data_IF_317224010255
#
_entry.id   IF_317224010255
#
_cell.length_a   1.000
_cell.length_b   1.000
_cell.length_c   1.000
_cell.angle_alpha   90.00
_cell.angle_beta   90.00
_cell.angle_gamma   90.00
#
_symmetry.space_group_name_H-M   'P 1'
#
loop_
_entity.id
_entity.type
_entity.pdbx_description
1 polymer ?
#
# COMPACT_ATOMS: atom_id res chain seq x y z
N UNK A 1 23.75 -18.80 2.34
CA UNK A 1 24.88 -18.66 2.55
C UNK A 1 24.92 -17.34 2.11
N UNK A 2 25.07 -16.47 3.25
CA UNK A 2 25.96 -14.81 3.16
C UNK A 2 27.24 -15.15 2.89
N UNK A 3 27.67 -14.88 1.60
CA UNK A 3 29.16 -14.83 1.41
C UNK A 3 29.93 -13.76 2.21
N UNK A 4 30.70 -14.17 3.29
CA UNK A 4 31.13 -13.58 4.51
C UNK A 4 32.63 -12.13 3.90
N UNK A 5 31.92 -10.97 3.76
CA UNK A 5 32.32 -10.32 3.55
C UNK A 5 32.46 -8.66 2.42
N UNK A 6 31.23 -8.75 2.65
CA UNK A 6 30.59 -7.18 2.26
C UNK A 6 29.03 -6.98 2.47
N UNK A 7 28.05 -7.82 3.12
CA UNK A 7 27.04 -7.32 4.06
C UNK A 7 26.88 -8.01 5.20
N UNK A 8 26.50 -7.64 6.41
CA UNK A 8 25.98 -8.32 7.40
C UNK A 8 24.49 -8.83 7.04
N UNK A 9 24.33 -10.02 8.52
CA UNK A 9 23.23 -9.97 8.10
C UNK A 9 21.94 -9.20 8.11
N UNK A 10 22.05 -8.30 9.26
CA UNK A 10 20.81 -7.62 9.04
C UNK A 10 20.60 -6.45 8.01
N UNK A 11 22.13 -6.44 7.26
CA UNK A 11 21.64 -5.75 6.13
C UNK A 11 20.91 -6.21 5.11
N UNK A 12 21.13 -7.58 4.43
CA UNK A 12 20.52 -8.06 4.02
C UNK A 12 18.90 -8.76 4.55
N UNK A 13 18.63 -8.77 5.67
CA UNK A 13 17.34 -8.82 6.25
C UNK A 13 16.99 -7.58 6.00
N UNK A 14 16.86 -6.44 5.94
CA UNK A 14 16.76 -4.98 5.61
C UNK A 14 16.33 -5.14 3.81
N UNK A 15 17.03 -5.44 2.77
CA UNK A 15 17.39 -5.50 1.88
C UNK A 15 16.13 -6.93 1.38
N UNK A 16 15.87 -7.52 1.85
CA UNK A 16 14.63 -8.76 1.60
C UNK A 16 13.20 -7.51 2.52
N UNK A 17 13.12 -7.22 3.33
CA UNK A 17 12.26 -6.35 3.79
C UNK A 17 11.99 -5.18 2.95
N UNK A 18 12.64 -4.53 2.19
CA UNK A 18 12.59 -3.41 1.36
C UNK A 18 12.03 -4.58 0.02
N UNK A 19 12.52 -5.24 -0.44
CA UNK A 19 11.77 -6.18 -1.55
C UNK A 19 10.53 -6.21 -1.19
N UNK A 20 10.09 -7.35 -0.19
CA UNK A 20 8.69 -7.46 0.29
C UNK A 20 8.04 -6.54 0.34
N UNK A 21 8.15 -5.50 0.97
CA UNK A 21 7.05 -3.78 0.45
C UNK A 21 7.53 -3.59 -0.58
N UNK A 22 7.84 -3.34 -1.65
CA UNK A 22 8.06 -3.11 -3.02
C UNK A 22 6.90 -4.34 -3.97
N UNK A 23 7.12 -5.04 -3.55
CA UNK A 23 6.30 -6.35 -4.49
C UNK A 23 4.56 -5.96 -3.54
N UNK A 24 4.34 -5.96 -2.53
CA UNK A 24 3.66 -5.74 -1.80
C UNK A 24 2.64 -4.54 -2.63
N UNK A 25 3.49 -3.17 -2.85
CA UNK A 25 3.17 -2.41 -3.01
C UNK A 25 2.74 -2.33 -4.65
N UNK A 26 3.04 -3.13 -5.57
CA UNK A 26 3.25 -3.11 -6.65
C UNK A 26 1.77 -3.96 -7.04
N UNK A 27 1.46 -5.10 -6.25
CA UNK A 27 0.35 -5.74 -6.22
C UNK A 27 -0.76 -4.93 -5.78
N UNK A 28 -0.51 -4.32 -4.94
CA UNK A 28 -1.79 -2.88 -4.46
C UNK A 28 -2.28 -2.04 -5.40
N UNK A 29 -0.94 -1.69 -6.70
CA UNK A 29 -1.11 -0.72 -7.48
C UNK A 29 -1.82 -0.86 -8.35
N UNK A 30 -1.86 -2.45 -8.87
CA UNK A 30 -3.16 -2.72 -10.28
C UNK A 30 -4.72 -2.47 -8.97
N UNK A 31 -4.58 -2.98 -7.81
CA UNK A 31 -5.46 -2.64 -7.83
C UNK A 31 -6.90 -1.22 -7.44
N UNK A 32 -5.73 -0.58 -6.81
CA UNK A 32 -5.89 0.87 -6.98
C UNK A 32 -6.41 1.77 -8.37
N UNK A 33 -5.43 1.31 -9.38
CA UNK A 33 -5.52 1.74 -10.78
C UNK A 33 -6.69 1.22 -11.25
N UNK A 34 -7.41 -0.06 -10.70
CA UNK A 34 -8.78 -0.17 -11.79
C UNK A 34 -9.65 -0.46 -10.58
N UNK A 35 -9.52 -0.05 -9.25
CA UNK A 35 -10.74 0.91 -8.85
C UNK A 35 -11.03 2.27 -9.13
N UNK A 36 -9.96 2.99 -9.21
CA UNK A 36 -9.54 4.44 -10.06
C UNK A 36 -10.37 4.61 -11.32
N UNK A 37 -10.20 3.78 -12.27
CA UNK A 37 -10.33 3.96 -13.23
C UNK A 37 -12.01 3.72 -13.94
N UNK A 38 -12.50 2.67 -13.13
CA UNK A 38 -13.83 1.98 -13.11
C UNK A 38 -14.49 3.48 -11.84
N UNK A 39 -14.15 4.00 -11.12
CA UNK A 39 -14.87 5.01 -10.35
C UNK A 39 -14.84 6.27 -11.57
N UNK A 40 -14.07 6.44 -12.04
CA UNK A 40 -13.88 7.90 -13.10
C UNK A 40 -15.10 7.26 -14.48
N UNK A 41 -14.57 6.22 -14.57
CA UNK A 41 -15.78 5.77 -15.92
C UNK A 41 -17.39 6.18 -15.45
N UNK A 42 -17.71 5.39 -13.90
CA UNK A 42 -19.21 5.73 -13.98
C UNK A 42 -19.70 6.98 -13.00
N UNK A 43 -18.27 7.89 -13.55
CA UNK A 43 -18.45 9.01 -13.02
C UNK A 43 -18.77 9.95 -11.64
N UNK A 44 -18.02 8.60 -10.50
CA UNK A 44 -17.91 8.89 -9.19
C UNK A 44 -17.26 10.16 -9.20
N UNK A 45 -18.10 11.26 -8.80
CA UNK A 45 -17.74 12.94 -8.07
C UNK A 45 -16.20 12.91 -7.31
N UNK A 46 -15.10 13.76 -8.69
CA UNK A 46 -14.36 14.53 -8.41
C UNK A 46 -13.61 14.10 -6.71
N UNK A 47 -14.01 15.31 -6.23
CA UNK A 47 -13.82 15.74 -4.76
C UNK A 47 -13.52 14.14 -4.09
N UNK A 48 -14.71 13.29 -3.86
CA UNK A 48 -15.02 12.00 -3.13
C UNK A 48 -13.42 11.31 -3.84
N UNK A 49 -13.55 10.89 -5.27
CA UNK A 49 -12.30 10.32 -5.73
C UNK A 49 -10.74 11.12 -5.43
N UNK A 50 -10.63 12.26 -5.47
CA UNK A 50 -9.65 12.83 -5.09
C UNK A 50 -9.21 12.53 -3.52
N UNK A 51 -10.18 12.38 -2.88
CA UNK A 51 -9.88 11.93 -1.29
C UNK A 51 -9.61 10.62 -1.07
N UNK A 52 -10.25 10.03 -2.18
CA UNK A 52 -10.00 8.09 -1.65
C UNK A 52 -8.28 8.57 -2.00
N UNK A 53 -8.04 8.38 -3.04
CA UNK A 53 -6.82 8.36 -3.72
C UNK A 53 -5.64 9.15 -3.09
N UNK A 54 -5.89 10.19 -2.85
CA UNK A 54 -5.02 10.86 -1.39
C UNK A 54 -5.08 9.93 -0.31
N UNK A 55 -5.86 9.33 0.37
CA UNK A 55 -5.85 8.66 1.55
C UNK A 55 -5.15 7.29 1.17
N UNK A 56 -5.33 6.77 -0.36
CA UNK A 56 -4.20 5.53 -0.44
C UNK A 56 -2.85 5.50 -0.59
N UNK A 57 -2.54 7.12 -1.31
CA UNK A 57 -1.48 7.11 -1.32
C UNK A 57 -0.46 7.38 -0.11
N UNK A 58 -1.03 8.10 0.77
CA UNK A 58 -1.02 8.43 2.06
C UNK A 58 -0.52 6.76 3.07
N UNK A 59 -1.90 5.94 2.79
CA UNK A 59 -1.55 4.81 3.29
C UNK A 59 -0.61 3.99 3.02
N UNK A 60 0.03 4.03 1.64
CA UNK A 60 1.29 3.46 1.22
C UNK A 60 2.49 4.09 1.76
N UNK A 61 2.82 5.57 1.77
CA UNK A 61 3.67 5.55 2.36
C UNK A 61 3.88 5.64 4.22
N UNK A 62 2.86 5.36 4.62
CA UNK A 62 2.89 5.14 5.81
C UNK A 62 3.26 3.71 6.01
N UNK A 63 2.70 2.66 5.25
CA UNK A 63 3.22 1.19 5.03
C UNK A 63 4.76 1.19 4.89
N UNK A 64 5.24 1.73 3.66
CA UNK A 64 6.44 2.00 3.36
C UNK A 64 7.04 1.99 4.60
N UNK A 65 7.13 3.25 5.29
CA UNK A 65 7.87 3.54 6.48
C UNK A 65 7.81 2.72 7.70
N UNK A 66 6.58 2.00 7.92
CA UNK A 66 6.57 1.34 8.51
C UNK A 66 7.69 0.27 8.88
N UNK A 67 7.12 -0.59 7.60
CA UNK A 67 7.40 -1.84 6.89
C UNK A 67 9.39 -1.74 7.38
N UNK A 68 9.87 -0.60 6.65
CA UNK A 68 11.08 -0.40 7.01
C UNK A 68 12.11 0.37 8.45
N UNK A 69 11.53 1.34 8.48
CA UNK A 69 11.83 1.92 9.45
C UNK A 69 11.54 1.00 11.23
N UNK A 70 10.93 0.00 11.16
CA UNK A 70 10.22 -0.51 12.70
C UNK A 70 10.61 -1.76 12.79
N UNK A 71 11.96 -1.98 13.32
CA UNK A 71 12.47 -3.23 13.89
C UNK A 71 11.62 -3.67 15.13
N UNK A 72 11.17 -2.91 15.52
CA UNK A 72 10.27 -3.22 17.12
C UNK A 72 9.37 -4.09 16.82
N UNK A 73 8.72 -5.55 17.32
CA UNK A 73 7.21 -6.03 17.45
C UNK A 73 6.16 -5.12 17.42
N UNK A 74 6.13 -4.19 18.60
CA UNK A 74 5.27 -3.26 19.15
C UNK A 74 4.57 -2.04 17.96
N UNK A 75 5.24 -2.06 16.92
CA UNK A 75 4.78 -1.14 15.87
C UNK A 75 3.89 -2.00 14.72
N UNK A 76 4.26 -3.46 14.83
CA UNK A 76 3.94 -3.72 13.81
C UNK A 76 1.75 -3.83 13.21
N UNK A 77 1.43 -3.40 14.36
CA UNK A 77 -0.11 -3.02 13.84
C UNK A 77 -0.75 -1.93 12.79
N UNK A 78 0.82 -1.05 13.31
CA UNK A 78 0.63 0.19 12.09
C UNK A 78 0.57 -0.21 10.99
N UNK A 79 1.51 -1.17 10.03
CA UNK A 79 1.89 -1.58 9.20
C UNK A 79 -0.09 -2.44 8.91
N UNK A 80 -0.29 -2.92 9.41
CA UNK A 80 -1.52 -3.54 9.15
C UNK A 80 -3.19 -2.85 8.93
N UNK A 81 -2.44 -1.15 9.54
CA UNK A 81 -3.46 -0.46 9.31
C UNK A 81 -3.39 0.25 8.20
N UNK A 82 -2.27 0.70 8.05
CA UNK A 82 -2.11 1.35 6.93
C UNK A 82 -2.23 0.09 5.39
N UNK A 83 -1.78 -0.77 5.78
CA UNK A 83 -2.84 -1.88 4.93
C UNK A 83 -3.29 -1.99 4.16
N UNK A 84 -4.40 -2.20 5.69
CA UNK A 84 -5.89 -2.23 5.28
C UNK A 84 -6.73 -1.04 5.18
N UNK A 85 -6.28 0.31 5.65
CA UNK A 85 -6.41 1.51 4.82
C UNK A 85 -6.76 1.70 3.14
N UNK A 86 -5.53 1.50 3.06
CA UNK A 86 -5.12 1.18 1.32
C UNK A 86 -6.39 0.47 0.93
N UNK A 87 -6.43 -0.78 1.58
CA UNK A 87 -7.26 -1.62 0.55
C UNK A 87 -8.55 -1.22 0.45
N UNK A 88 -9.16 -0.76 1.93
CA UNK A 88 -10.48 -0.31 1.90
C UNK A 88 -10.97 1.01 1.06
N UNK A 89 -9.76 1.81 0.58
CA UNK A 89 -10.23 3.22 -0.43
C UNK A 89 -10.17 2.18 -1.54
N UNK A 90 -9.57 1.38 -2.25
CA UNK A 90 -9.67 0.82 -3.05
C UNK A 90 -11.40 0.03 -3.09
N UNK A 91 -11.48 -0.95 -2.13
CA UNK A 91 -12.72 -1.46 -2.46
C UNK A 91 -13.99 -0.17 -2.49
N UNK A 92 -13.98 0.84 -1.32
CA UNK A 92 -14.79 1.71 -1.86
C UNK A 92 -15.18 2.40 -2.91
N UNK A 93 -13.48 2.57 -3.99
CA UNK A 93 -14.10 3.00 -5.37
C UNK A 93 -14.81 2.00 -6.06
N UNK A 94 -14.32 1.20 -5.65
CA UNK A 94 -15.21 0.43 -6.67
C UNK A 94 -16.60 -0.16 -6.66
N UNK A 95 -17.28 -0.08 -4.70
CA UNK A 95 -18.39 -0.02 -4.84
C UNK A 95 -19.17 1.17 -4.92
N UNK A 96 -18.36 2.43 -5.04
CA UNK A 96 -19.22 3.90 -5.71
C UNK A 96 -19.36 3.74 -7.15
N UNK A 97 -18.52 3.17 -7.60
CA UNK A 97 -18.49 3.03 -9.40
C UNK A 97 -19.83 2.02 -9.83
N UNK A 98 -20.06 0.66 -9.08
CA UNK A 98 -21.21 -0.22 -9.17
C UNK A 98 -22.43 0.42 -8.48
N UNK A 99 -22.64 1.25 -7.59
CA UNK A 99 -23.53 1.92 -6.72
C UNK A 99 -24.10 3.02 -8.20
N UNK A 100 -23.14 3.27 -9.42
CA UNK A 100 -23.42 4.30 -10.32
C UNK A 100 -23.17 3.76 -11.95
N UNK A 101 -23.49 2.80 -12.10
CA UNK A 101 -23.49 2.25 -12.97
C UNK A 101 -25.19 1.52 -13.09
#
# INVERSE_FOLDING_TARGET
MVKEGKITRRELDRVARWQAAHENCVEGYAFFVAGTLLALHAGVSTPALNGLMAAYTLARLGYGVTYVAIDTESWSWLRTLCWWTGNMTCLTMIVLAGRRL
#
